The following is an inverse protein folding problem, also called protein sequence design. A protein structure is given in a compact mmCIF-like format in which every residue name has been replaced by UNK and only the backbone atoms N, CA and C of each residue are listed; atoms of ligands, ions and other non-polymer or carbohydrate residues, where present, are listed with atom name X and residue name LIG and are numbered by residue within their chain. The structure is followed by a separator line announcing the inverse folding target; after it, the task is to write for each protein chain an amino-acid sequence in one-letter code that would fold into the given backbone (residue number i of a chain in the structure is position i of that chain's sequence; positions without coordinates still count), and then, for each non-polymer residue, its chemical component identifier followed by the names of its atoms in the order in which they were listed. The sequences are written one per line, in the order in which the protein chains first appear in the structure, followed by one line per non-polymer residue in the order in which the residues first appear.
data_IF_484209864637
#
_entry.id   IF_484209864637
#
_cell.length_a   1.000
_cell.length_b   1.000
_cell.length_c   1.000
_cell.angle_alpha   90.00
_cell.angle_beta   90.00
_cell.angle_gamma   90.00
#
_symmetry.space_group_name_H-M   'P 1'
#
loop_
_entity.id
_entity.type
_entity.pdbx_description
1 polymer ?
#
# COMPACT_ATOMS: atom_id res chain seq x y z
N UNK A 1 3.26 6.89 10.21
CA UNK A 1 3.23 5.29 8.60
C UNK A 1 1.17 5.56 8.85
N UNK A 2 1.35 4.56 7.91
CA UNK A 2 -0.18 3.98 7.80
C UNK A 2 0.21 2.91 7.07
N UNK A 3 -1.05 1.93 7.34
CA UNK A 3 -1.26 0.84 6.29
C UNK A 3 -1.69 0.85 5.20
N UNK A 4 -0.81 1.00 4.51
CA UNK A 4 -1.81 1.10 2.86
C UNK A 4 -1.86 -0.48 1.96
N UNK A 5 -2.87 -0.23 1.45
CA UNK A 5 -2.88 -1.37 -0.14
C UNK A 5 -2.74 -0.44 -1.40
N UNK A 6 -2.08 -0.90 -1.92
CA UNK A 6 -1.19 -0.51 -3.30
C UNK A 6 -1.76 -1.65 -4.30
N UNK A 7 -2.35 -1.29 -5.60
CA UNK A 7 -2.28 -2.01 -6.28
C UNK A 7 -1.07 -1.27 -7.44
N UNK A 8 -0.39 -2.12 -8.18
CA UNK A 8 0.26 -2.23 -9.06
C UNK A 8 -0.28 -2.81 -10.31
N UNK A 9 0.55 -2.01 -11.63
CA UNK A 9 0.19 -2.63 -13.11
C UNK A 9 1.06 -3.63 -13.36
N UNK A 10 1.61 -4.34 -12.88
CA UNK A 10 2.40 -5.82 -13.32
C UNK A 10 3.16 -5.90 -11.59
N UNK A 11 3.20 -7.67 -11.32
CA UNK A 11 4.29 -7.95 -10.44
C UNK A 11 5.53 -7.43 -10.30
N UNK A 12 6.14 -6.92 -11.58
CA UNK A 12 7.42 -6.56 -11.59
C UNK A 12 7.66 -4.87 -11.01
N UNK A 13 6.67 -4.01 -11.27
CA UNK A 13 6.78 -2.51 -10.78
C UNK A 13 6.18 -2.76 -8.74
N UNK A 14 5.73 -3.61 -8.45
CA UNK A 14 5.33 -4.19 -6.80
C UNK A 14 6.66 -4.49 -6.73
N UNK A 15 7.40 -5.59 -7.14
CA UNK A 15 8.75 -5.85 -6.73
C UNK A 15 9.89 -4.89 -6.67
N UNK A 16 10.09 -4.08 -7.49
CA UNK A 16 10.72 -2.76 -7.29
C UNK A 16 10.39 -1.69 -6.09
N UNK A 17 8.91 -1.13 -6.15
CA UNK A 17 8.55 -0.96 -5.50
C UNK A 17 9.41 -1.25 -3.71
N UNK A 18 9.03 -2.59 -3.92
CA UNK A 18 9.33 -3.65 -2.11
C UNK A 18 10.97 -3.29 -2.10
N UNK A 19 11.64 -3.58 -3.07
CA UNK A 19 13.12 -3.47 -2.84
C UNK A 19 13.53 -1.81 -2.63
N UNK A 20 12.55 -1.12 -3.55
CA UNK A 20 13.29 0.68 -2.83
C UNK A 20 12.55 1.14 -1.65
N UNK A 21 12.01 0.69 -0.83
CA UNK A 21 11.36 1.51 0.25
C UNK A 21 11.94 0.13 1.47
N UNK A 22 12.43 -0.94 0.91
CA UNK A 22 13.24 -1.72 1.88
C UNK A 22 12.26 -2.37 3.19
N UNK A 23 10.85 -2.22 3.04
CA UNK A 23 10.07 -1.97 3.97
C UNK A 23 10.31 -3.88 4.33
N UNK A 24 10.59 -4.12 5.44
CA UNK A 24 10.15 -5.34 6.44
C UNK A 24 8.75 -6.02 6.32
N UNK A 25 7.99 -5.04 6.36
CA UNK A 25 7.00 -4.80 6.79
C UNK A 25 5.55 -5.23 5.70
N UNK A 26 5.61 -5.18 4.76
CA UNK A 26 5.21 -6.11 3.27
C UNK A 26 4.46 -7.09 3.27
N UNK A 27 3.04 -7.39 3.20
CA UNK A 27 2.46 -8.58 3.09
C UNK A 27 1.94 -8.07 1.58
N UNK A 28 2.25 -9.33 0.05
CA UNK A 28 2.23 -9.23 -1.13
C UNK A 28 0.79 -9.99 -0.69
N UNK A 29 0.00 -9.70 -1.52
CA UNK A 29 -1.51 -10.21 -1.39
C UNK A 29 -1.30 -10.91 -2.98
N UNK A 30 -2.28 -11.72 -3.40
CA UNK A 30 -2.45 -11.98 -5.08
C UNK A 30 -2.48 -11.23 -5.76
N UNK A 31 -2.54 -10.81 -7.28
CA UNK A 31 -3.07 -10.05 -8.03
C UNK A 31 -2.25 -8.86 -7.98
N UNK A 32 -0.76 -8.83 -7.80
CA UNK A 32 -0.32 -7.27 -7.86
C UNK A 32 -0.85 -6.48 -6.70
N UNK A 33 -0.88 -6.77 -5.90
CA UNK A 33 -1.44 -5.84 -4.61
C UNK A 33 -0.38 -6.14 -3.46
N UNK A 34 -0.21 -4.79 -2.81
CA UNK A 34 0.75 -5.06 -1.70
C UNK A 34 0.20 -4.14 -0.63
N UNK A 35 0.36 -4.76 0.15
CA UNK A 35 -0.11 -3.89 2.08
C UNK A 35 0.93 -3.79 2.82
N UNK A 36 1.48 -2.84 3.39
CA UNK A 36 2.79 -1.76 3.80
C UNK A 36 1.95 -1.02 4.58
N UNK A 37 3.09 -0.73 5.81
CA UNK A 37 2.90 0.01 6.90
C UNK A 37 4.07 0.87 5.67
N UNK A 38 3.33 2.41 5.18
CA UNK A 38 4.05 3.25 4.85
C UNK A 38 3.64 4.69 4.85
N UNK A 39 4.97 5.64 4.76
CA UNK A 39 5.36 6.68 4.78
C UNK A 39 4.20 7.45 3.65
N UNK A 40 3.72 8.95 3.87
CA UNK A 40 3.44 9.77 2.32
C UNK A 40 4.57 9.66 2.08
N UNK A 41 5.62 10.30 1.81
CA UNK A 41 7.03 9.97 0.98
C UNK A 41 6.80 8.61 0.54
N UNK A 42 6.69 7.26 0.91
CA UNK A 42 6.69 5.69 0.30
C UNK A 42 5.17 5.88 -1.08
N UNK A 43 4.70 5.98 -0.12
CA UNK A 43 2.94 6.09 -0.84
C UNK A 43 2.75 7.05 -2.06
N UNK A 44 3.63 8.47 -2.27
CA UNK A 44 4.23 9.16 -3.08
C UNK A 44 5.21 8.66 -4.18
N UNK A 45 5.89 7.81 -4.03
CA UNK A 45 6.98 7.14 -4.40
C UNK A 45 6.42 5.62 -5.48
N UNK A 46 5.09 5.45 -4.34
CA UNK A 46 4.64 4.38 -4.90
C UNK A 46 4.10 4.86 -6.88
N UNK A 47 2.95 5.71 -6.24
CA UNK A 47 2.16 6.41 -7.48
C UNK A 47 2.92 6.54 -8.42
N UNK A 48 3.35 8.05 -8.29
CA UNK A 48 4.60 8.57 -9.01
C UNK A 48 5.02 8.30 -9.61
N UNK A 49 6.03 7.14 -8.79
CA UNK A 49 7.77 6.69 -9.77
C UNK A 49 7.07 5.07 -10.35
N UNK A 50 6.53 4.26 -9.88
CA UNK A 50 5.96 2.85 -9.74
C UNK A 50 4.58 2.63 -10.37
N UNK A 51 3.56 3.55 -10.50
CA UNK A 51 2.03 3.49 -10.88
C UNK A 51 1.27 2.91 -10.07
N UNK A 52 1.80 2.70 -8.90
CA UNK A 52 0.63 2.43 -8.02
C UNK A 52 -0.54 3.08 -7.80
N UNK A 53 -1.64 2.05 -7.65
CA UNK A 53 -2.79 2.89 -7.61
C UNK A 53 -3.65 2.19 -5.59
N UNK A 54 -3.37 2.89 -4.53
CA UNK A 54 -3.55 3.51 -3.36
C UNK A 54 -5.50 2.95 -3.45
N UNK A 55 -5.49 1.65 -2.95
CA UNK A 55 -6.92 0.95 -2.81
C UNK A 55 -7.25 1.55 -1.76
N UNK A 56 -6.43 1.52 -0.90
CA UNK A 56 -7.08 1.62 0.61
C UNK A 56 -5.88 2.20 1.87
N UNK A 57 -6.40 3.36 2.50
CA UNK A 57 -5.37 3.95 3.68
C UNK A 57 -6.10 3.30 5.19
N UNK A 58 -5.91 2.60 5.66
CA UNK A 58 -5.84 2.19 7.59
C UNK A 58 -5.07 3.60 8.16
N UNK A 59 -5.41 4.20 8.91
CA UNK A 59 -4.79 4.92 9.65
C UNK A 59 -4.70 3.73 11.20
N UNK A 60 -3.40 3.85 11.69
CA UNK A 60 -3.09 2.87 12.69
C UNK A 60 -3.68 2.89 13.70
N UNK A 61 -4.58 3.61 14.04
CA UNK A 61 -6.10 3.75 15.22
C UNK A 61 -7.36 4.25 14.02
N UNK A 62 -7.71 2.84 13.74
CA UNK A 62 -9.21 2.75 13.27
C UNK A 62 -9.38 1.44 14.14
N UNK A 63 -9.98 1.79 15.23
CA UNK A 63 -11.06 1.17 15.91
C UNK A 63 -12.48 1.43 14.94
N UNK A 64 -13.21 0.31 14.60
CA UNK A 64 -14.70 0.48 14.53
C UNK A 64 -15.01 1.49 13.32
N UNK A 65 -14.69 1.38 11.97
CA UNK A 65 -15.56 2.01 11.13
C UNK A 65 -16.00 0.95 10.66
N UNK A 66 -17.24 0.35 11.54
CA UNK A 66 -18.24 -0.60 11.26
C UNK A 66 -19.99 0.28 11.29
N UNK A 67 -19.40 1.30 10.44
CA UNK A 67 -20.91 1.76 9.84
C UNK A 67 -20.63 2.18 8.88
N UNK A 68 -21.10 1.28 8.08
CA UNK A 68 -22.06 0.86 7.23
C UNK A 68 -23.81 1.50 7.51
N UNK A 69 -24.39 2.64 7.86
CA UNK A 69 -25.32 2.32 6.91
C UNK A 69 -26.61 1.74 6.34
N UNK A 70 -27.55 1.93 7.49
CA UNK A 70 -28.91 1.48 7.52
C UNK A 70 -29.17 0.03 7.64
#
# INVERSE_FOLDING_TARGET
MRTVTIRFLSPHELWKFRVAINANVCQIKQNKTLTCQCSDEDVGLAVTSFGGKVLSVFPHNAAAVLLWLL
#
